data_IF_439713065534
#
_entry.id   IF_439713065534
#
_cell.length_a   1.000
_cell.length_b   1.000
_cell.length_c   1.000
_cell.angle_alpha   90.00
_cell.angle_beta   90.00
_cell.angle_gamma   90.00
#
_symmetry.space_group_name_H-M   'P 1'
#
loop_
_entity.id
_entity.type
_entity.pdbx_description
1 polymer ?
#
# COMPACT_ATOMS: atom_id res chain seq x y z
N UNK A 1 -26.26 10.30 4.66
CA UNK A 1 -25.53 10.54 3.28
C UNK A 1 -23.67 10.20 3.63
N UNK A 2 -22.86 9.26 3.50
CA UNK A 2 -21.30 9.79 3.98
C UNK A 2 -20.66 10.82 3.36
N UNK A 3 -19.95 11.36 4.28
CA UNK A 3 -18.99 12.64 3.47
C UNK A 3 -17.97 11.81 2.87
N UNK A 4 -17.40 12.51 1.53
CA UNK A 4 -15.69 11.72 1.23
C UNK A 4 -15.25 11.46 1.91
N UNK A 5 -14.57 10.94 2.31
CA UNK A 5 -13.03 10.93 3.91
C UNK A 5 -12.14 10.58 2.90
N UNK A 6 -11.04 11.94 2.88
CA UNK A 6 -9.82 12.19 2.20
C UNK A 6 -8.57 11.67 3.47
N UNK A 7 -8.03 10.98 3.48
CA UNK A 7 -7.14 10.41 4.53
C UNK A 7 -5.71 11.32 4.04
N UNK A 8 -5.16 12.17 4.94
CA UNK A 8 -3.96 12.34 4.59
C UNK A 8 -2.58 11.45 5.18
N UNK A 9 -2.67 10.59 4.39
CA UNK A 9 -1.01 9.70 5.39
C UNK A 9 0.08 10.64 5.74
N UNK A 10 0.95 10.59 6.72
CA UNK A 10 1.68 11.20 7.34
C UNK A 10 2.70 10.48 7.74
N UNK A 11 4.23 10.75 7.79
CA UNK A 11 5.33 9.74 8.42
C UNK A 11 4.88 9.03 9.56
N UNK A 12 5.21 8.18 9.97
CA UNK A 12 4.78 6.96 11.05
C UNK A 12 6.10 6.66 11.85
N UNK A 13 6.09 7.16 12.84
CA UNK A 13 6.88 6.62 14.12
C UNK A 13 6.70 5.07 14.57
N UNK A 14 5.43 5.04 14.86
CA UNK A 14 5.17 3.56 14.99
C UNK A 14 5.47 2.53 13.82
N UNK A 15 4.87 2.86 12.91
CA UNK A 15 5.55 2.04 11.49
C UNK A 15 6.58 1.76 11.57
N UNK A 16 7.87 3.37 11.49
CA UNK A 16 8.96 2.98 11.50
C UNK A 16 9.75 1.93 12.82
N UNK A 17 9.36 2.08 13.34
CA UNK A 17 9.83 1.25 14.76
C UNK A 17 9.50 -0.45 14.49
N UNK A 18 7.97 -0.27 14.34
CA UNK A 18 7.75 -2.04 13.99
C UNK A 18 8.39 -2.54 13.29
N UNK A 19 8.69 -1.95 11.70
CA UNK A 19 9.87 -2.68 11.12
C UNK A 19 11.04 -2.85 11.46
N UNK A 20 11.42 -1.69 12.30
CA UNK A 20 12.73 -1.76 12.86
C UNK A 20 13.04 -2.89 13.79
N UNK A 21 12.26 -3.34 14.51
CA UNK A 21 12.10 -3.85 15.69
C UNK A 21 11.57 -5.99 14.65
N UNK A 22 11.04 -5.74 13.68
CA UNK A 22 10.84 -6.91 12.85
C UNK A 22 12.44 -7.02 12.05
N UNK A 23 13.36 -6.25 11.64
CA UNK A 23 14.48 -6.39 11.11
C UNK A 23 15.27 -7.08 12.22
N UNK A 24 15.27 -6.05 13.21
CA UNK A 24 16.17 -6.52 14.31
C UNK A 24 16.00 -8.05 14.76
N UNK A 25 14.68 -8.20 14.60
CA UNK A 25 14.37 -9.80 15.62
C UNK A 25 14.68 -10.59 14.26
N UNK A 26 14.67 -10.79 12.77
CA UNK A 26 14.88 -11.48 12.22
C UNK A 26 16.84 -11.52 11.68
N UNK A 27 17.59 -10.43 12.11
CA UNK A 27 18.98 -10.38 12.34
C UNK A 27 19.68 -11.35 13.38
N UNK A 28 18.91 -11.34 14.05
CA UNK A 28 18.90 -11.85 15.71
C UNK A 28 18.77 -13.66 15.44
N UNK A 29 17.45 -14.10 14.86
CA UNK A 29 17.03 -15.07 13.95
C UNK A 29 18.59 -16.21 13.35
N UNK A 30 18.88 -15.37 12.39
CA UNK A 30 19.76 -15.45 11.37
C UNK A 30 21.27 -15.97 12.11
N UNK A 31 21.66 -14.88 12.97
CA UNK A 31 22.57 -14.95 13.65
C UNK A 31 23.00 -16.17 14.78
N UNK A 32 21.55 -16.87 15.03
CA UNK A 32 21.22 -17.67 16.42
C UNK A 32 21.27 -19.21 15.36
N UNK A 33 21.21 -19.20 13.92
CA UNK A 33 20.77 -20.05 12.86
C UNK A 33 22.22 -20.78 13.05
N UNK A 34 23.31 -19.68 13.17
CA UNK A 34 24.80 -20.46 12.28
C UNK A 34 25.17 -20.81 11.17
N UNK A 35 24.43 -19.33 10.22
CA UNK A 35 24.75 -19.79 8.35
C UNK A 35 26.09 -19.13 8.73
N UNK A 36 26.46 -19.72 7.65
CA UNK A 36 28.13 -19.71 7.51
C UNK A 36 28.03 -18.12 6.83
N UNK A 37 29.04 -17.51 7.63
CA UNK A 37 29.77 -15.86 7.00
C UNK A 37 29.37 -15.88 5.79
N UNK A 38 30.01 -16.85 4.57
CA UNK A 38 30.08 -16.35 3.30
C UNK A 38 28.53 -16.14 2.72
N UNK A 39 27.66 -16.56 3.01
CA UNK A 39 26.50 -16.20 2.68
C UNK A 39 25.38 -15.63 3.11
N UNK A 40 25.61 -15.40 4.77
CA UNK A 40 25.26 -14.36 6.14
C UNK A 40 25.13 -13.07 5.44
N UNK A 41 26.51 -12.35 5.33
CA UNK A 41 26.68 -11.13 4.44
C UNK A 41 25.87 -10.70 3.36
N UNK A 42 26.01 -11.29 2.49
CA UNK A 42 24.63 -10.55 1.46
C UNK A 42 23.81 -10.80 1.65
N UNK A 43 23.27 -11.71 2.25
CA UNK A 43 21.40 -11.91 2.98
C UNK A 43 21.17 -10.83 3.45
N UNK A 44 21.96 -10.16 4.79
CA UNK A 44 21.70 -9.72 5.28
C UNK A 44 22.16 -8.11 4.89
N UNK A 45 22.93 -7.90 3.71
CA UNK A 45 22.90 -6.33 2.70
C UNK A 45 21.63 -6.65 1.97
N UNK A 46 21.17 -7.44 1.32
CA UNK A 46 19.94 -7.61 0.69
C UNK A 46 18.57 -7.20 1.66
N UNK A 47 18.60 -7.95 3.00
CA UNK A 47 17.92 -7.70 3.64
C UNK A 47 17.40 -5.92 4.25
N UNK A 48 18.93 -5.68 4.51
CA UNK A 48 18.85 -4.31 5.04
C UNK A 48 18.49 -3.26 3.95
N UNK A 49 18.89 -3.42 2.83
CA UNK A 49 18.21 -2.57 1.79
C UNK A 49 16.52 -2.92 1.34
N UNK A 50 16.08 -3.82 1.25
CA UNK A 50 15.13 -4.09 1.32
C UNK A 50 14.55 -3.69 2.37
N UNK A 51 14.53 -3.74 3.66
CA UNK A 51 14.18 -2.91 4.85
C UNK A 51 14.06 -1.55 4.93
N UNK A 52 15.42 -0.51 4.39
CA UNK A 52 15.42 0.60 4.62
C UNK A 52 14.26 1.40 3.24
N UNK A 53 14.38 0.50 2.32
CA UNK A 53 13.22 0.86 1.29
C UNK A 53 11.90 0.69 2.01
N UNK A 54 11.49 -0.07 2.42
CA UNK A 54 10.02 -0.87 3.15
C UNK A 54 9.49 0.46 4.26
N UNK A 55 10.80 0.92 4.93
CA UNK A 55 10.74 2.14 5.80
C UNK A 55 10.58 3.39 5.55
N UNK A 56 11.26 3.45 4.20
CA UNK A 56 11.17 4.81 3.68
C UNK A 56 9.75 5.47 3.15
N UNK A 57 9.36 3.61 2.59
CA UNK A 57 7.85 3.65 1.86
C UNK A 57 6.90 3.91 2.59
N UNK A 58 6.46 3.46 3.48
CA UNK A 58 5.53 3.02 4.32
C UNK A 58 5.70 4.02 5.99
N UNK A 59 6.99 3.72 6.75
CA UNK A 59 7.12 4.65 7.69
C UNK A 59 7.25 6.52 7.18
N UNK A 60 8.55 6.39 6.54
CA UNK A 60 8.57 7.74 6.38
C UNK A 60 8.84 8.24 5.22
N UNK A 61 7.36 7.87 4.25
CA UNK A 61 6.69 8.45 3.29
C UNK A 61 8.31 9.21 2.11
N UNK A 62 9.33 8.84 2.28
CA UNK A 62 9.98 9.53 1.52
C UNK A 62 10.18 9.01 -0.01
N UNK A 63 10.32 8.34 -0.26
CA UNK A 63 10.12 7.63 -1.94
C UNK A 63 9.30 8.30 -2.61
N UNK A 64 9.23 8.37 -3.94
CA UNK A 64 8.09 8.77 -5.10
C UNK A 64 6.91 8.21 -5.28
N UNK A 65 7.31 6.60 -4.53
CA UNK A 65 5.90 5.64 -4.87
C UNK A 65 4.90 5.56 -3.26
N UNK A 66 5.61 6.69 -2.53
CA UNK A 66 5.34 6.72 -1.03
C UNK A 66 3.57 7.41 -1.37
N UNK A 67 2.27 6.44 -0.42
CA UNK A 67 1.54 7.13 -0.96
C UNK A 67 0.56 7.65 0.12
N UNK A 68 0.37 9.16 -0.20
CA UNK A 68 -0.19 10.40 0.49
C UNK A 68 -1.25 10.71 1.36
N UNK A 69 -2.24 10.55 -0.04
CA UNK A 69 -3.63 10.21 -0.03
C UNK A 69 -4.31 9.41 0.05
N UNK A 70 -5.14 8.69 0.54
CA UNK A 70 -6.40 7.88 0.41
C UNK A 70 -7.49 8.48 0.41
N UNK A 71 -8.49 8.04 -0.62
CA UNK A 71 -9.84 8.91 -0.92
C UNK A 71 -11.27 7.50 -0.87
N UNK A 72 -11.92 7.65 0.11
CA UNK A 72 -13.01 6.72 -0.32
C UNK A 72 -13.91 7.42 0.02
N UNK A 73 -14.98 6.96 -1.47
CA UNK A 73 -16.60 7.28 -1.55
C UNK A 73 -17.51 6.60 -1.87
N UNK A 74 -18.30 6.19 -1.17
CA UNK A 74 -19.14 5.94 -2.09
C UNK A 74 -19.84 6.04 -2.92
N UNK A 75 -20.30 5.14 -4.10
CA UNK A 75 -20.69 5.29 -5.26
C UNK A 75 -22.23 5.13 -4.76
N UNK A 76 -23.48 5.71 -6.06
CA UNK A 76 -24.55 5.60 -5.78
C UNK A 76 -25.53 4.10 -6.02
N UNK A 77 -24.48 3.17 -5.83
CA UNK A 77 -24.85 1.81 -5.17
C UNK A 77 -24.76 1.52 -4.56
N UNK A 78 -24.22 2.45 -3.71
CA UNK A 78 -23.63 1.85 -2.19
C UNK A 78 -22.20 1.35 -2.00
N UNK A 79 -21.29 1.29 -3.63
CA UNK A 79 -19.72 0.41 -3.18
C UNK A 79 -19.16 1.31 -3.03
N UNK A 80 -17.86 0.65 -2.25
CA UNK A 80 -16.83 1.16 -1.84
C UNK A 80 -15.72 1.71 -3.09
N UNK A 81 -15.56 3.04 -3.70
CA UNK A 81 -14.92 3.46 -4.11
C UNK A 81 -13.72 4.24 -3.83
N UNK A 82 -12.28 3.34 -4.12
CA UNK A 82 -11.03 4.14 -3.05
C UNK A 82 -9.95 4.45 -4.49
N UNK A 83 -9.49 5.88 -4.20
CA UNK A 83 -8.75 6.65 -4.85
C UNK A 83 -7.34 6.41 -4.37
N UNK A 84 -6.37 6.27 -4.47
CA UNK A 84 -4.76 6.46 -4.11
C UNK A 84 -4.04 7.62 -4.75
N UNK A 85 -3.75 8.17 -3.78
CA UNK A 85 -2.36 9.75 -4.84
C UNK A 85 -1.24 9.53 -4.05
N UNK A 86 -0.22 8.73 -5.00
CA UNK A 86 0.94 8.93 -4.87
C UNK A 86 1.85 10.26 -4.56
N UNK A 87 3.53 10.36 -4.01
CA UNK A 87 3.90 11.97 -3.67
C UNK A 87 4.58 12.16 -4.81
N UNK A 88 4.14 11.24 -6.16
CA UNK A 88 3.94 12.22 -7.35
C UNK A 88 3.26 12.67 -7.84
N UNK A 89 1.80 12.82 -7.56
CA UNK A 89 0.90 13.98 -7.26
C UNK A 89 -0.41 13.23 -7.67
N UNK A 90 -0.39 11.94 -8.60
CA UNK A 90 -1.69 11.62 -9.52
C UNK A 90 -2.27 11.16 -8.42
N UNK A 91 -4.06 11.04 -8.59
CA UNK A 91 -4.79 10.19 -8.33
C UNK A 91 -5.19 8.83 -9.39
N UNK A 92 -5.06 7.70 -8.82
CA UNK A 92 -5.06 6.49 -9.02
C UNK A 92 -6.09 5.63 -8.77
N UNK A 93 -7.26 5.08 -9.41
CA UNK A 93 -8.45 4.37 -9.01
C UNK A 93 -7.91 3.15 -8.46
N UNK A 94 -8.47 2.60 -7.58
CA UNK A 94 -7.76 0.97 -6.79
C UNK A 94 -9.41 0.79 -6.60
N UNK A 95 -9.16 -0.46 -6.75
CA UNK A 95 -10.38 -1.82 -5.92
C UNK A 95 -9.37 -2.03 -4.30
N UNK A 96 -10.32 -2.10 -3.54
CA UNK A 96 -9.64 -2.75 -2.08
C UNK A 96 -9.96 -4.04 -2.24
N UNK A 97 -8.99 -5.21 -1.74
CA UNK A 97 -9.15 -6.60 -1.78
C UNK A 97 -9.82 -6.67 -0.55
N UNK A 98 -10.60 -8.08 -0.34
CA UNK A 98 -10.99 -8.15 0.76
C UNK A 98 -9.89 -9.10 1.08
N UNK A 99 -8.42 -8.94 1.46
CA UNK A 99 -7.79 -9.23 2.95
C UNK A 99 -7.49 -8.24 3.43
N UNK A 100 -8.16 -7.06 3.18
CA UNK A 100 -7.54 -6.00 3.90
C UNK A 100 -8.12 -6.30 5.39
N UNK A 101 -7.14 -5.70 6.52
CA UNK A 101 -6.68 -6.10 7.96
C UNK A 101 -7.29 -5.01 8.80
N UNK A 102 -8.41 -4.62 9.43
CA UNK A 102 -8.86 -3.50 9.76
C UNK A 102 -8.88 -4.03 11.31
N UNK A 103 -7.74 -3.60 12.37
CA UNK A 103 -7.94 -3.51 13.50
C UNK A 103 -8.32 -2.67 14.73
N UNK A 104 -7.47 -2.29 15.84
CA UNK A 104 -7.97 -1.32 16.59
C UNK A 104 -6.93 0.00 16.56
N UNK A 105 -5.52 -0.92 16.27
CA UNK A 105 -4.23 0.31 16.32
C UNK A 105 -3.78 0.40 14.87
N UNK A 106 -4.21 -0.40 13.94
CA UNK A 106 -3.35 -0.89 12.72
C UNK A 106 -4.43 -1.24 11.59
N UNK A 107 -4.70 -0.44 10.22
CA UNK A 107 -5.35 -0.88 9.30
C UNK A 107 -4.27 -1.07 8.38
N UNK A 108 -4.29 -2.35 7.80
CA UNK A 108 -3.85 -2.57 6.41
C UNK A 108 -4.76 -2.63 5.37
N UNK A 109 -4.89 -1.71 4.42
CA UNK A 109 -5.65 -2.15 2.97
C UNK A 109 -4.82 -2.76 2.21
N UNK A 110 -5.53 -3.24 1.51
CA UNK A 110 -4.79 -4.00 0.27
C UNK A 110 -5.32 -3.56 -1.22
N UNK A 111 -5.02 -2.77 -2.01
CA UNK A 111 -5.15 -1.93 -3.13
C UNK A 111 -4.73 -2.42 -4.25
N UNK A 112 -5.60 -3.12 -5.22
CA UNK A 112 -5.04 -3.56 -6.65
C UNK A 112 -5.18 -3.01 -7.23
N UNK A 113 -4.84 -2.06 -8.49
CA UNK A 113 -5.38 -0.86 -9.46
C UNK A 113 -6.44 -1.27 -10.33
N UNK A 114 -7.51 -0.68 -10.21
CA UNK A 114 -8.84 -1.12 -10.96
C UNK A 114 -8.74 -1.35 -12.24
N UNK A 115 -8.92 -2.22 -12.95
CA UNK A 115 -8.99 -2.56 -14.21
C UNK A 115 -10.44 -1.88 -14.73
N UNK A 116 -10.01 -0.59 -15.45
CA UNK A 116 -10.80 0.28 -15.97
C UNK A 116 -10.76 -0.59 -17.41
N UNK A 117 -12.12 -1.61 -17.35
CA UNK A 117 -12.22 -2.72 -18.61
C UNK A 117 -12.77 -1.54 -19.87
N UNK A 118 -12.22 -0.08 -19.96
CA UNK A 118 -12.50 0.51 -21.14
C UNK A 118 -11.00 0.65 -22.20
N UNK A 119 -10.01 0.68 -21.60
CA UNK A 119 -8.53 0.89 -22.15
C UNK A 119 -8.61 -0.38 -22.72
N UNK A 120 -9.15 -0.76 -23.93
CA UNK A 120 -8.40 -1.71 -24.98
C UNK A 120 -7.79 -0.91 -25.80
N UNK A 121 -5.75 -1.04 -25.29
CA UNK A 121 -4.95 -0.67 -26.02
C UNK A 121 -4.83 -1.04 -27.23
N UNK A 122 -5.55 0.21 -28.32
CA UNK A 122 -5.37 0.79 -29.47
C UNK A 122 -3.52 0.05 -30.25
N UNK A 123 -3.83 -0.75 -30.87
CA UNK A 123 -2.43 -1.40 -31.57
C UNK A 123 -1.99 -0.34 -32.65
N UNK A 124 -1.66 0.91 -32.09
CA UNK A 124 -0.76 1.53 -33.06
C UNK A 124 0.22 2.33 -32.20
N UNK A 125 1.78 1.95 -32.19
CA UNK A 125 2.70 2.51 -32.16
C UNK A 125 4.00 1.85 -31.01
N UNK A 126 4.83 1.98 -31.98
CA UNK A 126 6.15 1.00 -31.55
C UNK A 126 7.03 1.90 -30.14
N UNK A 127 6.31 2.46 -29.63
CA UNK A 127 7.09 2.80 -27.96
C UNK A 127 6.35 2.30 -27.38
N UNK A 128 5.25 2.09 -27.24
CA UNK A 128 4.21 1.09 -26.34
C UNK A 128 4.87 0.19 -26.01
N UNK A 129 5.20 -1.08 -26.38
CA UNK A 129 6.25 -1.90 -25.60
C UNK A 129 6.61 -2.01 -23.96
N UNK A 130 7.62 -0.72 -24.46
CA UNK A 130 8.10 -0.30 -23.07
C UNK A 130 7.45 0.35 -21.76
N UNK A 131 6.70 1.02 -22.45
CA UNK A 131 5.67 1.39 -21.48
C UNK A 131 4.32 0.30 -20.91
N UNK A 132 4.25 -1.02 -22.00
CA UNK A 132 3.11 -2.26 -21.74
C UNK A 132 3.99 -2.90 -20.61
N UNK A 133 5.79 -3.25 -20.84
CA UNK A 133 6.18 -3.51 -19.97
C UNK A 133 6.61 -3.18 -18.52
N UNK A 134 6.77 -2.06 -18.56
CA UNK A 134 7.08 -1.13 -17.51
C UNK A 134 6.01 -0.73 -16.90
N UNK A 135 4.70 -0.56 -17.60
CA UNK A 135 3.60 0.33 -17.10
C UNK A 135 2.87 -1.25 -16.56
N UNK A 136 2.92 -2.19 -16.69
CA UNK A 136 2.44 -3.54 -16.39
C UNK A 136 2.91 -3.91 -14.99
N UNK A 137 4.27 -3.86 -14.95
CA UNK A 137 4.71 -3.99 -13.52
C UNK A 137 4.14 -2.79 -12.70
N UNK A 138 3.94 -2.22 -13.20
CA UNK A 138 3.07 -1.26 -12.04
C UNK A 138 1.61 -1.44 -11.42
N UNK A 139 0.87 -2.19 -13.22
CA UNK A 139 -0.35 -2.74 -12.77
C UNK A 139 -0.55 -4.40 -12.11
N UNK A 140 0.40 -4.81 -11.53
CA UNK A 140 0.49 -5.79 -11.45
C UNK A 140 0.92 -6.23 -9.63
N UNK A 141 1.33 -4.71 -9.32
CA UNK A 141 1.57 -4.71 -7.99
C UNK A 141 0.36 -4.38 -7.17
N UNK A 142 -0.03 -5.44 -6.13
CA UNK A 142 -0.99 -5.33 -4.83
C UNK A 142 -0.19 -4.35 -4.23
N UNK A 143 -0.69 -3.43 -3.83
CA UNK A 143 -0.54 -2.03 -3.32
C UNK A 143 -0.91 -1.87 -1.84
N UNK A 144 -0.28 -2.31 -0.35
CA UNK A 144 -0.19 -2.48 0.51
C UNK A 144 -0.17 -1.07 1.39
N UNK A 145 -0.97 -0.67 1.93
CA UNK A 145 -1.32 0.90 2.27
C UNK A 145 -1.32 0.67 4.02
N UNK A 146 -0.31 0.99 4.92
CA UNK A 146 -0.60 0.42 6.13
C UNK A 146 -0.74 2.14 7.06
N UNK A 147 -1.83 1.80 7.71
CA UNK A 147 -2.58 2.90 8.65
C UNK A 147 -2.31 3.03 9.76
N UNK A 148 -1.94 3.74 10.85
CA UNK A 148 -1.79 3.86 12.42
C UNK A 148 -2.32 4.90 12.45
N UNK A 149 -2.85 5.26 14.05
CA UNK A 149 -3.48 6.05 14.86
C UNK A 149 -2.46 7.56 14.44
N UNK A 150 -0.73 7.30 14.69
CA UNK A 150 -0.08 8.40 14.42
C UNK A 150 0.56 8.65 13.04
N UNK A 151 -0.12 8.19 11.77
CA UNK A 151 -0.08 8.42 10.37
C UNK A 151 -1.13 9.20 9.89
N UNK A 152 -1.96 9.48 10.35
CA UNK A 152 -3.20 10.19 9.82
C UNK A 152 -4.02 10.89 10.69
N UNK A 153 -4.89 11.62 10.94
CA UNK A 153 -5.83 12.14 11.06
C UNK A 153 -6.85 10.92 11.84
N UNK A 154 -7.22 11.23 13.52
CA UNK A 154 -7.61 10.31 14.23
C UNK A 154 -9.14 10.23 14.14
N UNK A 155 -10.25 11.41 13.55
CA UNK A 155 -11.40 11.63 13.23
C UNK A 155 -11.45 10.65 11.94
N UNK A 156 -10.67 11.20 11.09
CA UNK A 156 -10.81 10.59 9.46
C UNK A 156 -10.16 8.98 9.40
N UNK A 157 -9.45 8.40 10.27
CA UNK A 157 -9.16 7.37 10.68
C UNK A 157 -10.24 6.62 10.90
N UNK A 158 -10.69 6.98 12.19
CA UNK A 158 -12.33 6.38 12.62
C UNK A 158 -13.51 6.12 11.73
N UNK A 159 -13.58 7.39 10.86
CA UNK A 159 -14.21 7.37 9.81
C UNK A 159 -13.92 5.87 8.94
N UNK A 160 -12.92 6.28 8.28
CA UNK A 160 -12.58 5.36 6.96
C UNK A 160 -12.71 3.90 7.93
N UNK A 161 -12.40 3.36 8.84
CA UNK A 161 -12.89 2.38 9.64
C UNK A 161 -14.25 1.59 9.78
N UNK A 162 -14.99 2.76 10.16
CA UNK A 162 -16.62 2.84 10.23
C UNK A 162 -16.94 2.13 8.59
N UNK A 163 -16.39 2.82 7.65
CA UNK A 163 -16.79 3.05 6.41
C UNK A 163 -16.53 1.51 5.37
N UNK A 164 -15.09 0.65 6.44
CA UNK A 164 -14.79 0.03 5.41
C UNK A 164 -14.78 -1.58 6.21
N UNK A 165 -16.26 -0.74 7.51
CA UNK A 165 -16.56 -2.44 7.80
C UNK A 165 -18.20 -2.65 7.38
N UNK A 166 -18.87 -1.21 7.31
CA UNK A 166 -20.24 -1.30 6.84
C UNK A 166 -20.75 -1.62 5.86
N UNK A 167 -19.54 -1.10 4.45
CA UNK A 167 -19.60 -1.35 2.85
C UNK A 167 -19.53 -2.65 2.81
N UNK A 168 -20.49 -2.91 1.55
CA UNK A 168 -19.86 -3.92 0.42
C UNK A 168 -19.10 -4.13 0.19
N UNK A 169 -18.13 -4.62 0.56
CA UNK A 169 -16.96 -5.10 -0.40
C UNK A 169 -17.00 -5.53 -1.71
N UNK A 170 -16.68 -4.76 -2.84
CA UNK A 170 -17.08 -4.85 -4.19
C UNK A 170 -16.59 -6.57 -4.48
N UNK A 171 -17.78 -7.52 -4.59
CA UNK A 171 -17.70 -8.78 -4.76
C UNK A 171 -17.14 -8.26 -6.44
N UNK A 172 -15.46 -8.66 -6.47
CA UNK A 172 -15.33 -8.75 -7.94
C UNK A 172 -15.37 -10.59 -7.90
N UNK A 173 -16.69 -10.68 -8.61
CA UNK A 173 -17.14 -11.77 -9.32
C UNK A 173 -15.96 -12.52 -10.33
N UNK A 174 -14.95 -13.62 -9.32
CA UNK A 174 -14.34 -14.04 -10.01
C UNK A 174 -14.98 -14.92 -11.34
#
# INVERSE_FOLDING_TARGET
>A
MFSPNTINVRPSLTISLLLSILFASLCTILHIANIPPLWLLPMVGAMALHWLYAIGQHGLLLWPNSVTNVKLTLDSNGEVVCKIRYKRGNWVPVSLDGDSLVTAPLTILSASPAIDQSTKPGIDSQESWLKILFGNLYKFRRQLIILTRDNCDQDTYRRLRVLLRMAPMSSTTS
#
